data_IF_694333051625
#
_entry.id   IF_694333051625
#
_cell.length_a   1.000
_cell.length_b   1.000
_cell.length_c   1.000
_cell.angle_alpha   90.00
_cell.angle_beta   90.00
_cell.angle_gamma   90.00
#
_symmetry.space_group_name_H-M   'P 1'
#
loop_
_entity.id
_entity.type
_entity.pdbx_description
1 polymer ?
#
# COMPACT_ATOMS: atom_id res chain seq x y z
N UNK A 1 -13.34 -8.57 -21.93
CA UNK A 1 -12.85 -7.50 -21.67
C UNK A 1 -12.83 -6.42 -23.00
N UNK A 2 -13.44 -4.55 -22.97
CA UNK A 2 -12.60 -4.09 -23.71
C UNK A 2 -11.64 -3.54 -24.63
N UNK A 3 -11.67 -3.64 -25.92
CA UNK A 3 -10.61 -3.71 -26.51
C UNK A 3 -9.46 -2.14 -26.19
N UNK A 4 -8.32 -2.31 -26.02
CA UNK A 4 -7.22 -1.30 -25.56
C UNK A 4 -7.66 -0.11 -26.42
N UNK A 5 -7.81 0.67 -25.84
CA UNK A 5 -7.24 2.29 -26.41
C UNK A 5 -6.12 2.80 -26.59
N UNK A 6 -5.66 3.02 -28.02
CA UNK A 6 -3.79 3.23 -27.79
C UNK A 6 -4.01 4.89 -28.41
N UNK A 7 -2.86 5.50 -27.79
CA UNK A 7 -2.81 7.24 -28.09
C UNK A 7 -0.83 6.52 -28.35
N UNK A 8 -0.71 7.39 -29.39
CA UNK A 8 0.69 8.14 -29.93
C UNK A 8 0.84 9.34 -30.34
N UNK A 9 2.12 9.89 -30.08
CA UNK A 9 2.33 11.22 -30.10
C UNK A 9 3.96 11.74 -30.18
N UNK A 10 4.41 13.11 -30.87
CA UNK A 10 5.61 13.07 -31.00
C UNK A 10 5.65 14.47 -30.28
N UNK A 11 6.60 15.12 -29.84
CA UNK A 11 7.01 16.49 -29.40
C UNK A 11 8.42 17.14 -29.31
N UNK A 12 8.57 18.05 -30.01
CA UNK A 12 9.89 18.70 -30.20
C UNK A 12 10.59 18.84 -28.30
N UNK A 13 11.74 18.67 -28.07
CA UNK A 13 12.66 19.25 -26.79
C UNK A 13 13.95 19.39 -27.29
N UNK A 14 14.21 20.49 -26.69
CA UNK A 14 15.45 20.92 -27.06
C UNK A 14 16.07 20.95 -28.43
N UNK A 15 15.03 20.48 -29.76
CA UNK A 15 15.56 20.53 -30.94
C UNK A 15 15.73 18.67 -30.91
N UNK A 16 14.89 18.15 -30.25
CA UNK A 16 15.19 16.59 -30.24
C UNK A 16 13.59 15.96 -30.55
N UNK A 17 13.07 15.09 -31.19
CA UNK A 17 11.95 14.55 -31.66
C UNK A 17 11.92 13.45 -30.34
N UNK A 18 10.51 14.18 -29.86
CA UNK A 18 10.63 12.24 -28.80
C UNK A 18 8.89 12.24 -28.82
N UNK A 19 8.75 10.57 -28.74
CA UNK A 19 7.54 10.04 -28.82
C UNK A 19 7.00 9.35 -27.44
N UNK A 20 5.92 9.60 -27.52
CA UNK A 20 5.37 8.95 -26.04
C UNK A 20 4.00 7.81 -26.54
N UNK A 21 3.37 7.12 -25.42
CA UNK A 21 2.28 6.07 -26.30
C UNK A 21 1.83 5.99 -24.67
N UNK A 22 0.28 6.11 -25.01
CA UNK A 22 -0.52 5.72 -23.88
C UNK A 22 -1.53 4.70 -24.25
N UNK A 23 -1.79 3.65 -23.17
CA UNK A 23 -2.18 2.37 -23.65
C UNK A 23 -3.37 2.42 -22.26
N UNK A 24 -4.45 2.47 -22.72
CA UNK A 24 -6.04 2.50 -21.76
C UNK A 24 -6.71 1.47 -22.02
N UNK A 25 -7.01 0.78 -20.85
CA UNK A 25 -7.94 -0.43 -21.17
C UNK A 25 -8.74 -0.29 -19.89
N UNK A 26 -9.65 -0.70 -20.47
CA UNK A 26 -11.28 -0.40 -19.19
C UNK A 26 -11.67 1.00 -19.53
N UNK A 27 -10.74 1.79 -19.06
CA UNK A 27 -11.76 3.22 -19.64
C UNK A 27 -12.36 3.34 -20.58
N UNK A 28 -12.97 4.23 -19.57
CA UNK A 28 -14.41 5.63 -20.95
C UNK A 28 -13.61 6.05 -22.08
N UNK A 29 -13.87 6.38 -23.54
CA UNK A 29 -12.92 6.81 -24.38
C UNK A 29 -13.16 7.99 -24.48
N UNK A 30 -14.04 8.44 -23.78
CA UNK A 30 -13.21 10.58 -23.44
C UNK A 30 -12.70 10.74 -22.49
N UNK A 31 -12.53 9.92 -21.73
CA UNK A 31 -11.51 10.10 -20.30
C UNK A 31 -10.08 9.45 -21.52
N UNK A 32 -9.75 9.03 -21.99
CA UNK A 32 -8.73 9.09 -22.27
C UNK A 32 -8.10 9.36 -23.34
N UNK A 33 -9.38 10.17 -24.03
CA UNK A 33 -8.80 11.49 -25.03
C UNK A 33 -8.59 12.74 -24.69
N UNK A 34 -9.30 12.87 -23.05
CA UNK A 34 -9.57 13.89 -22.20
C UNK A 34 -7.97 14.13 -21.85
N UNK A 35 -7.38 12.46 -21.29
CA UNK A 35 -5.43 12.64 -20.96
C UNK A 35 -5.10 12.72 -21.90
N UNK A 36 -5.29 12.08 -22.89
CA UNK A 36 -3.96 12.04 -24.03
C UNK A 36 -4.05 13.75 -24.34
N UNK A 37 -5.64 14.63 -24.94
CA UNK A 37 -5.07 15.75 -25.03
C UNK A 37 -3.92 16.92 -23.87
N UNK A 38 -4.56 16.18 -22.75
CA UNK A 38 -4.11 16.70 -21.41
C UNK A 38 -2.33 16.67 -21.14
N UNK A 39 -1.77 15.23 -21.96
CA UNK A 39 -0.34 15.11 -21.82
C UNK A 39 0.10 15.95 -22.90
N UNK A 40 -0.38 16.08 -24.18
CA UNK A 40 0.12 17.09 -25.05
C UNK A 40 0.18 18.66 -24.79
N UNK A 41 -1.20 18.64 -24.11
CA UNK A 41 -1.08 20.47 -24.05
C UNK A 41 0.14 20.62 -22.68
N UNK A 42 0.21 19.69 -21.72
CA UNK A 42 1.40 20.17 -21.30
C UNK A 42 3.00 19.45 -21.61
N UNK A 43 3.25 18.66 -22.58
CA UNK A 43 4.32 18.48 -23.01
C UNK A 43 5.29 20.06 -24.04
N UNK A 44 3.69 20.47 -24.96
CA UNK A 44 4.18 21.68 -25.37
C UNK A 44 4.58 22.91 -24.46
N UNK A 45 3.56 23.09 -23.03
CA UNK A 45 3.62 24.34 -22.58
C UNK A 45 5.18 23.75 -21.14
N UNK A 46 5.71 22.77 -21.29
CA UNK A 46 7.00 22.64 -20.14
C UNK A 46 7.55 23.56 -20.75
N UNK A 47 8.48 23.76 -19.87
CA UNK A 47 9.80 24.70 -19.88
C UNK A 47 10.51 24.23 -18.69
N UNK A 48 11.76 23.95 -18.52
CA UNK A 48 12.66 23.27 -17.70
C UNK A 48 13.03 24.33 -16.93
N UNK A 49 12.89 24.25 -15.34
CA UNK A 49 13.09 24.97 -14.45
C UNK A 49 15.06 25.03 -14.57
N UNK A 50 15.73 25.92 -14.01
CA UNK A 50 17.01 26.10 -13.96
C UNK A 50 17.47 25.34 -12.43
N UNK A 51 17.11 23.87 -12.04
CA UNK A 51 17.72 23.18 -10.73
C UNK A 51 18.67 21.86 -11.54
N UNK A 52 20.07 22.23 -11.53
CA UNK A 52 20.92 21.19 -10.87
C UNK A 52 20.72 20.73 -9.97
N UNK A 53 19.51 19.36 -9.58
CA UNK A 53 19.99 18.28 -8.91
C UNK A 53 21.08 17.29 -8.41
N UNK A 54 21.04 17.35 -6.94
CA UNK A 54 22.46 16.60 -6.37
C UNK A 54 21.97 16.05 -5.30
N UNK A 55 22.30 14.94 -5.18
CA UNK A 55 21.66 13.77 -3.66
C UNK A 55 23.09 14.51 -2.96
N UNK A 56 22.53 14.87 -1.88
CA UNK A 56 22.72 15.39 -0.69
C UNK A 56 22.93 14.25 0.38
N UNK A 57 23.30 14.43 1.91
CA UNK A 57 23.56 13.65 2.30
C UNK A 57 22.03 12.80 3.27
N UNK A 58 21.15 13.56 3.37
CA UNK A 58 20.02 13.18 3.83
C UNK A 58 19.20 12.19 2.87
N UNK A 59 19.69 12.32 1.44
CA UNK A 59 19.20 11.77 0.29
C UNK A 59 19.52 10.43 0.41
N UNK A 60 21.15 10.55 0.52
CA UNK A 60 21.40 8.47 1.04
C UNK A 60 21.07 8.30 2.10
N UNK A 61 20.45 8.71 3.26
CA UNK A 61 20.01 8.19 4.09
C UNK A 61 18.56 7.58 3.38
N UNK A 62 17.68 8.55 3.21
CA UNK A 62 16.52 7.93 2.13
C UNK A 62 16.66 6.85 1.40
N UNK A 63 17.80 6.52 0.97
CA UNK A 63 17.81 5.79 -0.12
C UNK A 63 18.32 4.23 0.28
N UNK A 64 18.81 4.48 1.23
CA UNK A 64 19.09 3.28 2.36
C UNK A 64 18.33 3.02 3.42
N UNK A 65 17.42 3.56 3.46
CA UNK A 65 15.95 3.46 4.22
C UNK A 65 15.23 2.46 3.24
N UNK A 66 14.78 3.00 1.71
CA UNK A 66 13.70 2.49 0.79
C UNK A 66 14.78 1.33 0.39
N UNK A 67 15.79 1.09 0.24
CA UNK A 67 16.56 -0.71 -0.17
C UNK A 67 16.63 -1.15 1.21
N UNK A 68 15.84 -0.92 1.96
CA UNK A 68 15.88 -1.96 3.65
C UNK A 68 14.66 -1.92 3.25
N UNK A 69 13.21 -0.82 3.24
CA UNK A 69 11.94 -1.14 3.20
C UNK A 69 11.75 -1.96 1.67
N UNK A 70 12.21 -2.22 0.44
CA UNK A 70 12.25 -3.00 -0.27
C UNK A 70 12.78 -4.40 -0.04
N UNK A 71 13.72 -4.96 0.83
CA UNK A 71 14.17 -6.07 1.11
C UNK A 71 13.26 -6.79 1.63
N UNK A 72 12.55 -6.07 2.69
CA UNK A 72 11.32 -6.36 3.85
C UNK A 72 10.51 -6.61 2.76
N UNK A 73 9.87 -6.14 1.85
CA UNK A 73 8.67 -6.15 0.94
C UNK A 73 8.79 -7.91 0.26
N UNK A 74 10.21 -7.08 -0.16
CA UNK A 74 10.72 -8.53 -1.45
C UNK A 74 10.35 -9.82 -0.22
N UNK A 75 11.45 -10.37 0.85
CA UNK A 75 11.40 -11.17 1.86
C UNK A 75 9.68 -11.33 2.28
N UNK A 76 8.89 -10.75 2.62
CA UNK A 76 7.48 -10.96 3.25
C UNK A 76 6.41 -11.22 2.44
N UNK A 77 6.95 -11.62 0.99
CA UNK A 77 6.33 -12.12 -0.07
C UNK A 77 5.16 -13.60 0.76
N UNK A 78 5.78 -14.75 1.06
CA UNK A 78 5.43 -15.63 1.19
C UNK A 78 4.85 -15.88 2.76
N UNK A 79 4.74 -14.66 3.64
CA UNK A 79 4.74 -14.43 5.19
C UNK A 79 3.24 -13.65 5.30
N UNK A 80 3.05 -12.27 5.14
CA UNK A 80 2.05 -11.82 5.07
C UNK A 80 2.06 -10.44 4.07
N UNK A 81 0.58 -10.31 3.30
CA UNK A 81 0.17 -9.15 2.23
C UNK A 81 0.59 -8.23 2.88
N UNK A 82 -0.58 -7.82 4.26
CA UNK A 82 0.03 -7.00 4.93
C UNK A 82 1.14 -6.55 5.27
N UNK A 83 2.40 -7.08 5.54
CA UNK A 83 3.65 -6.53 5.47
C UNK A 83 4.55 -6.28 4.10
N UNK A 84 4.17 -6.73 3.24
CA UNK A 84 4.22 -6.22 2.11
C UNK A 84 3.68 -4.69 1.73
N UNK A 85 2.23 -4.32 1.89
CA UNK A 85 1.61 -3.48 1.83
C UNK A 85 2.13 -2.23 2.38
N UNK A 86 2.48 -2.68 4.20
CA UNK A 86 3.07 -1.76 5.17
C UNK A 86 4.65 -1.51 4.56
N UNK A 87 5.42 -2.42 3.90
CA UNK A 87 6.66 -1.88 3.67
C UNK A 87 6.37 -1.05 2.23
N UNK A 88 5.93 -1.90 1.26
CA UNK A 88 5.58 -0.71 -0.07
C UNK A 88 5.41 0.61 0.28
N UNK A 89 4.42 1.13 1.25
CA UNK A 89 3.98 2.54 1.64
C UNK A 89 5.09 3.12 2.11
N UNK A 90 5.74 2.36 2.67
CA UNK A 90 6.96 3.16 3.72
C UNK A 90 8.47 3.58 1.80
N UNK A 91 8.18 2.05 1.44
CA UNK A 91 9.36 2.14 0.09
C UNK A 91 9.06 3.60 -0.75
N UNK A 92 7.12 3.78 -0.81
CA UNK A 92 6.97 4.94 -1.66
C UNK A 92 7.27 6.23 -1.32
N UNK A 93 7.09 6.13 0.37
CA UNK A 93 7.46 7.71 1.01
C UNK A 93 8.89 8.13 0.84
N UNK A 94 9.56 7.03 0.92
CA UNK A 94 11.05 7.18 0.63
C UNK A 94 10.72 7.88 -0.53
N UNK A 95 10.88 6.86 -1.71
CA UNK A 95 11.18 7.68 -3.07
C UNK A 95 10.53 9.04 -3.33
N UNK A 96 9.14 9.10 -2.89
CA UNK A 96 8.71 10.33 -3.37
C UNK A 96 9.72 11.35 -2.49
N UNK A 97 10.18 11.05 -1.02
CA UNK A 97 11.22 12.70 -1.07
C UNK A 97 12.21 12.06 -1.80
N UNK A 98 13.01 11.56 -2.52
CA UNK A 98 14.15 10.91 -3.26
C UNK A 98 14.04 11.68 -4.46
N UNK A 99 13.03 11.62 -5.36
CA UNK A 99 12.02 11.83 -6.77
C UNK A 99 12.38 13.94 -6.01
N UNK A 100 12.44 14.38 -4.99
CA UNK A 100 12.50 15.88 -4.70
C UNK A 100 13.63 16.46 -4.84
N UNK A 101 14.71 15.25 -4.16
CA UNK A 101 15.73 15.34 -4.05
C UNK A 101 16.78 15.55 -5.30
N UNK A 102 16.35 14.61 -6.13
CA UNK A 102 16.72 13.51 -7.10
C UNK A 102 15.66 13.08 -8.94
N UNK A 103 15.38 13.67 -9.95
CA UNK A 103 14.55 13.46 -10.38
C UNK A 103 14.83 12.28 -11.36
N UNK A 104 16.17 11.51 -11.43
CA UNK A 104 16.17 9.95 -11.49
C UNK A 104 15.63 9.12 -10.78
N UNK A 105 14.92 9.38 -9.60
CA UNK A 105 14.18 8.78 -9.07
C UNK A 105 12.60 8.74 -9.37
N UNK A 106 11.80 9.37 -10.31
CA UNK A 106 10.44 9.73 -10.95
C UNK A 106 10.47 8.06 -11.20
N UNK A 107 11.22 7.32 -12.24
CA UNK A 107 10.46 6.06 -12.35
C UNK A 107 10.04 5.01 -11.43
N UNK A 108 11.50 5.03 -10.49
CA UNK A 108 11.18 3.58 -9.23
C UNK A 108 9.65 4.59 -8.63
N UNK A 109 9.97 6.04 -8.12
CA UNK A 109 8.68 6.26 -7.36
C UNK A 109 7.53 5.95 -8.25
N UNK A 110 7.26 5.57 -9.10
CA UNK A 110 6.11 5.81 -10.44
C UNK A 110 5.73 4.56 -10.08
N UNK A 111 6.72 3.96 -10.14
CA UNK A 111 6.65 1.78 -9.91
C UNK A 111 5.97 1.84 -8.73
N UNK A 112 6.64 2.46 -7.67
CA UNK A 112 6.23 2.52 -5.98
C UNK A 112 4.67 2.73 -6.20
N UNK A 113 4.13 3.61 -6.44
CA UNK A 113 2.75 4.09 -6.66
C UNK A 113 2.01 3.29 -6.97
N UNK A 114 2.16 2.65 -7.63
CA UNK A 114 1.64 1.31 -8.85
C UNK A 114 1.84 0.01 -7.80
N UNK A 115 2.90 -0.51 -7.13
CA UNK A 115 3.15 -1.43 -5.82
C UNK A 115 1.76 -1.33 -4.77
N UNK A 116 2.17 0.37 -4.43
CA UNK A 116 1.28 0.49 -3.14
C UNK A 116 -0.51 -0.12 -3.24
N UNK A 117 -0.87 0.60 -5.12
CA UNK A 117 -2.21 0.05 -5.21
C UNK A 117 -2.20 -0.96 -5.45
N UNK A 118 -1.12 -2.03 -5.79
CA UNK A 118 -1.25 -3.35 -6.17
C UNK A 118 -1.59 -4.26 -4.99
N UNK A 119 -0.58 -3.66 -3.80
CA UNK A 119 -0.70 -4.51 -2.30
C UNK A 119 -2.02 -3.74 -1.69
N UNK A 120 -2.38 -2.95 -1.92
CA UNK A 120 -3.11 -2.24 -0.97
C UNK A 120 -4.81 -3.20 -1.82
N UNK A 121 -4.64 -3.76 -2.92
CA UNK A 121 -6.03 -4.48 -3.43
C UNK A 121 -5.26 -6.04 -3.15
N UNK A 122 -4.31 -6.13 -2.28
CA UNK A 122 -4.10 -7.89 -2.62
C UNK A 122 -3.72 -8.49 -3.75
N UNK A 123 -3.08 -7.60 -4.40
CA UNK A 123 -2.25 -8.51 -5.74
C UNK A 123 -0.85 -8.79 -5.37
N UNK A 124 -0.54 -9.94 -4.85
CA UNK A 124 0.93 -10.13 -4.68
C UNK A 124 1.84 -10.27 -5.04
N UNK A 125 1.50 -11.38 -6.45
CA UNK A 125 2.26 -11.42 -7.26
C UNK A 125 2.78 -10.23 -8.52
N UNK A 126 1.41 -9.47 -8.80
CA UNK A 126 1.75 -8.29 -9.87
C UNK A 126 2.56 -7.36 -8.69
N UNK A 127 2.48 -7.27 -7.53
CA UNK A 127 3.49 -5.95 -6.85
C UNK A 127 4.57 -6.48 -6.75
N UNK A 128 5.33 -8.01 -6.39
CA UNK A 128 6.38 -8.82 -6.57
C UNK A 128 7.17 -7.92 -7.98
N UNK A 129 6.18 -7.89 -8.76
CA UNK A 129 7.02 -7.80 -10.56
C UNK A 129 7.37 -5.78 -10.17
N UNK A 130 6.47 -5.31 -9.74
CA UNK A 130 6.75 -3.80 -9.24
C UNK A 130 7.67 -3.63 -8.52
N UNK A 131 8.18 -4.74 -7.41
CA UNK A 131 9.29 -4.30 -6.45
C UNK A 131 10.35 -4.76 -6.95
N UNK A 132 10.09 -5.87 -8.27
CA UNK A 132 11.69 -6.13 -9.00
C UNK A 132 12.14 -5.02 -9.70
N UNK A 133 10.80 -4.62 -10.65
CA UNK A 133 11.34 -3.24 -11.37
C UNK A 133 12.46 -2.12 -10.74
N UNK A 134 11.77 -1.68 -9.37
CA UNK A 134 12.22 -0.85 -8.79
C UNK A 134 13.62 -1.43 -7.95
N UNK A 135 13.64 -2.65 -7.85
CA UNK A 135 15.27 -2.74 -7.29
C UNK A 135 15.82 -2.96 -8.51
N UNK A 136 15.85 -3.17 -10.17
CA UNK A 136 16.75 -2.76 -11.00
C UNK A 136 16.92 -1.80 -11.23
N UNK A 137 16.00 -0.67 -10.76
CA UNK A 137 15.95 0.85 -11.35
C UNK A 137 16.94 1.80 -10.07
N UNK A 138 16.90 1.15 -8.90
CA UNK A 138 17.57 1.85 -7.69
C UNK A 138 19.23 1.85 -8.10
N UNK A 139 20.19 2.45 -7.51
CA UNK A 139 20.97 2.75 -7.70
C UNK A 139 21.77 1.56 -6.64
N UNK A 140 23.08 0.89 -7.24
CA UNK A 140 23.36 -0.51 -6.73
C UNK A 140 24.61 0.06 -5.61
N UNK A 141 23.88 -0.77 -4.79
CA UNK A 141 25.57 -0.67 -3.29
C UNK A 141 26.56 -1.07 -4.44
N UNK A 142 27.70 -0.71 -3.91
CA UNK A 142 29.18 -0.92 -4.21
C UNK A 142 29.37 -2.44 -3.10
N UNK A 143 29.83 -3.54 -4.25
CA UNK A 143 30.93 -4.52 -3.12
C UNK A 143 32.39 -4.29 -3.21
N UNK A 144 32.94 -3.55 -3.79
CA UNK A 144 34.05 -3.25 -4.39
C UNK A 144 34.99 -1.78 -4.82
N UNK A 145 36.15 -1.41 -4.53
CA UNK A 145 36.08 -0.53 -5.22
C UNK A 145 36.34 -0.20 -6.69
N UNK A 146 35.20 1.09 -7.19
CA UNK A 146 34.64 0.85 -8.44
C UNK A 146 35.31 1.94 -9.10
N UNK A 147 34.96 2.81 -10.30
CA UNK A 147 35.26 3.94 -11.16
C UNK A 147 35.39 5.15 -10.41
N UNK A 148 34.54 5.01 -9.02
CA UNK A 148 34.54 6.57 -8.28
C UNK A 148 35.23 6.72 -7.13
N UNK A 149 35.95 7.95 -7.41
CA UNK A 149 36.85 8.62 -6.58
C UNK A 149 36.24 9.01 -5.37
N UNK A 150 35.03 8.76 -4.48
CA UNK A 150 34.33 9.57 -3.12
C UNK A 150 33.08 8.43 -3.49
N UNK A 151 33.29 8.23 -2.20
CA UNK A 151 32.03 6.94 -1.78
C UNK A 151 31.48 7.55 -0.31
N UNK A 152 30.04 7.01 -0.45
CA UNK A 152 29.29 7.55 0.72
C UNK A 152 28.74 6.25 1.91
N UNK A 153 29.19 6.09 2.70
CA UNK A 153 29.24 4.74 3.78
C UNK A 153 27.96 5.00 4.24
N UNK A 154 27.09 4.34 4.57
CA UNK A 154 25.77 4.26 5.48
C UNK A 154 26.03 3.02 6.40
N UNK A 155 26.24 3.37 7.91
CA UNK A 155 26.06 2.58 8.70
C UNK A 155 25.09 2.52 9.69
N UNK A 156 23.81 1.48 9.78
CA UNK A 156 23.11 0.87 10.05
C UNK A 156 23.30 0.45 11.74
N UNK A 157 22.91 1.42 13.03
CA UNK A 157 23.57 0.48 14.40
C UNK A 157 22.15 0.23 14.79
N UNK A 158 20.93 0.23 14.07
CA UNK A 158 19.67 -0.22 14.60
C UNK A 158 19.77 -1.42 15.48
N UNK A 159 19.27 -1.62 16.88
CA UNK A 159 19.47 -3.18 17.36
C UNK A 159 18.56 -3.90 16.88
N UNK A 160 18.35 -4.99 16.91
CA UNK A 160 17.36 -6.15 17.08
C UNK A 160 16.28 -6.15 17.15
N UNK A 161 16.31 -5.72 18.63
CA UNK A 161 15.41 -5.73 19.65
C UNK A 161 14.48 -4.37 19.58
N UNK A 162 15.04 -2.99 18.90
CA UNK A 162 14.29 -2.25 18.15
C UNK A 162 13.43 -1.92 17.08
N UNK A 163 14.43 -3.48 16.11
CA UNK A 163 14.04 -3.62 14.70
C UNK A 163 12.49 -4.73 15.23
N UNK A 164 12.56 -5.69 15.77
CA UNK A 164 11.53 -6.25 16.14
C UNK A 164 10.20 -5.41 16.70
N UNK A 165 10.77 -4.34 17.27
CA UNK A 165 9.71 -3.50 18.14
C UNK A 165 8.96 -3.12 17.35
N UNK A 166 9.73 -2.09 16.16
CA UNK A 166 9.14 -0.94 15.41
C UNK A 166 9.22 -1.83 14.05
N UNK A 167 9.40 -3.15 13.69
CA UNK A 167 8.92 -3.72 12.56
C UNK A 167 9.25 -2.97 11.54
N UNK A 168 10.19 -1.78 11.37
CA UNK A 168 10.30 -1.23 10.53
C UNK A 168 12.35 -0.82 10.73
N UNK A 169 13.03 -0.50 9.64
CA UNK A 169 13.81 0.58 9.68
C UNK A 169 13.97 1.64 10.24
N UNK A 170 15.37 2.21 11.13
CA UNK A 170 14.84 3.27 11.57
C UNK A 170 16.02 4.30 11.25
N UNK A 171 15.66 5.87 10.79
CA UNK A 171 15.94 6.20 9.90
C UNK A 171 17.28 7.24 10.49
N UNK A 172 16.86 7.15 12.49
CA UNK A 172 17.77 7.85 13.09
C UNK A 172 18.65 6.90 13.77
N UNK A 173 19.07 5.88 13.25
CA UNK A 173 20.35 4.69 13.40
C UNK A 173 20.88 4.93 12.32
N UNK A 174 20.81 5.21 10.93
CA UNK A 174 22.09 5.53 9.80
C UNK A 174 23.05 6.68 10.36
N UNK A 175 24.15 6.34 10.19
CA UNK A 175 25.42 7.11 10.51
C UNK A 175 26.03 7.34 8.45
N UNK A 176 26.26 8.50 8.51
CA UNK A 176 26.73 8.47 6.70
C UNK A 176 28.26 9.35 7.42
N UNK A 177 28.73 8.86 6.31
CA UNK A 177 30.42 8.68 5.86
C UNK A 177 30.73 9.54 4.73
N UNK A 178 31.36 10.43 4.25
CA UNK A 178 31.87 10.42 2.58
C UNK A 178 33.72 10.56 3.06
N UNK A 179 33.83 9.43 2.37
CA UNK A 179 35.33 8.39 2.13
C UNK A 179 35.72 8.74 0.86
N UNK A 180 37.03 8.72 0.78
CA UNK A 180 38.03 9.12 -0.51
C UNK A 180 38.78 8.12 -1.19
N UNK A 181 39.06 6.82 0.30
CA UNK A 181 39.18 5.67 0.17
C UNK A 181 38.81 4.78 1.34
N UNK A 182 38.62 3.31 0.70
CA UNK A 182 37.87 2.71 1.30
C UNK A 182 38.66 1.50 1.21
N UNK A 183 38.76 0.83 2.21
CA UNK A 183 39.86 -1.20 2.14
C UNK A 183 38.82 -1.72 1.53
N UNK A 184 39.29 -2.34 1.01
CA UNK A 184 38.03 -3.69 -0.07
C UNK A 184 36.88 -4.21 1.20
N UNK A 185 37.38 -4.95 2.22
CA UNK A 185 36.44 -5.45 3.25
C UNK A 185 35.77 -4.93 3.91
N UNK A 186 35.94 -3.35 3.74
CA UNK A 186 34.86 -2.47 4.30
C UNK A 186 33.41 -2.25 3.53
N UNK A 187 33.41 -2.53 1.77
CA UNK A 187 32.40 -2.84 1.26
C UNK A 187 31.19 -4.38 1.50
N UNK A 188 32.05 -4.79 2.16
CA UNK A 188 31.02 -6.05 2.54
C UNK A 188 30.63 -6.05 3.88
N UNK A 189 31.20 -5.14 4.58
CA UNK A 189 30.68 -5.18 6.48
C UNK A 189 29.36 -5.68 6.14
N UNK A 190 28.76 -6.31 7.32
CA UNK A 190 27.80 -6.40 7.97
C UNK A 190 26.72 -5.23 8.23
N UNK A 191 25.56 -4.77 7.80
CA UNK A 191 25.07 -3.42 8.25
C UNK A 191 25.50 -2.17 7.49
N UNK A 192 26.44 -2.27 6.70
CA UNK A 192 27.13 -1.46 6.02
C UNK A 192 26.42 -1.58 4.21
N UNK A 193 26.03 -0.30 3.87
CA UNK A 193 25.85 0.10 2.23
C UNK A 193 26.82 0.98 1.58
N UNK A 194 27.47 1.00 0.92
CA UNK A 194 28.31 1.90 -0.12
C UNK A 194 27.43 2.18 -1.32
N UNK A 195 27.97 3.55 -1.61
CA UNK A 195 27.72 4.41 -2.17
C UNK A 195 28.47 4.87 -3.41
N UNK A 196 28.80 5.13 -4.52
CA UNK A 196 29.30 6.35 -5.06
C UNK A 196 28.46 7.49 -4.94
N UNK A 197 29.57 8.83 -4.61
CA UNK A 197 28.99 9.97 -4.50
C UNK A 197 28.22 10.75 -5.52
N UNK A 198 28.09 9.89 -6.96
CA UNK A 198 27.37 9.69 -8.34
C UNK A 198 27.12 8.33 -8.50
N UNK A 199 25.66 8.09 -7.76
CA UNK A 199 25.26 7.13 -8.07
C UNK A 199 24.78 6.25 -9.33
N UNK A 200 24.76 7.78 -10.26
CA UNK A 200 23.40 7.24 -11.30
C UNK A 200 24.71 7.30 -12.58
N UNK A 201 24.53 6.26 -13.06
CA UNK A 201 25.50 6.46 -14.70
C UNK A 201 25.22 8.03 -15.48
N UNK A 202 25.70 8.09 -16.25
CA UNK A 202 25.96 8.86 -17.49
C UNK A 202 24.99 8.56 -18.98
N UNK A 203 25.17 6.90 -18.83
CA UNK A 203 24.56 6.57 -19.97
C UNK A 203 22.99 5.41 -19.83
N UNK A 204 22.59 6.11 -18.50
CA UNK A 204 21.28 5.34 -17.83
C UNK A 204 20.02 6.41 -19.10
N UNK A 205 19.13 5.75 -19.51
CA UNK A 205 18.27 6.56 -20.31
C UNK A 205 17.44 7.01 -19.76
N UNK A 206 16.68 8.17 -19.94
CA UNK A 206 15.50 8.75 -18.97
C UNK A 206 14.03 7.78 -19.91
N UNK A 207 13.40 7.50 -18.99
CA UNK A 207 12.43 6.32 -19.12
C UNK A 207 11.05 6.53 -17.98
N UNK A 208 9.99 6.54 -18.33
CA UNK A 208 8.98 6.51 -17.17
C UNK A 208 8.18 5.59 -18.03
N UNK A 209 7.27 4.73 -16.96
CA UNK A 209 5.80 4.43 -17.25
C UNK A 209 5.52 4.32 -16.14
N UNK A 210 4.05 4.73 -16.72
CA UNK A 210 2.87 5.10 -15.13
C UNK A 210 1.51 4.55 -15.36
N UNK A 211 1.36 3.24 -14.38
CA UNK A 211 0.60 2.25 -14.12
C UNK A 211 -0.51 2.50 -13.15
N UNK A 212 -1.64 2.61 -13.50
CA UNK A 212 -2.82 3.09 -12.49
C UNK A 212 -3.71 1.96 -12.94
N UNK A 213 -3.87 1.60 -11.64
CA UNK A 213 -5.52 0.83 -11.33
C UNK A 213 -6.67 1.71 -10.90
N UNK A 214 -7.48 1.98 -12.02
CA UNK A 214 -8.80 3.01 -11.31
C UNK A 214 -9.95 1.63 -11.15
N UNK A 215 -11.11 2.61 -10.89
CA UNK A 215 -12.30 2.31 -10.53
C UNK A 215 -12.96 1.73 -12.15
N UNK A 216 -12.58 2.19 -13.05
CA UNK A 216 -13.13 1.62 -14.18
C UNK A 216 -12.09 0.65 -14.98
N UNK A 217 -11.40 0.86 -15.14
CA UNK A 217 -9.70 -0.11 -15.09
C UNK A 217 -8.67 0.37 -14.88
N UNK A 218 -7.20 -0.05 -15.85
CA UNK A 218 -6.49 0.22 -15.81
C UNK A 218 -5.74 1.46 -16.76
N UNK A 219 -4.61 2.51 -16.36
CA UNK A 219 -4.10 3.08 -17.48
C UNK A 219 -2.40 2.80 -16.64
N UNK A 220 -2.01 2.65 -18.57
CA UNK A 220 -0.41 2.57 -18.55
C UNK A 220 0.52 3.54 -20.22
N UNK A 221 1.14 4.49 -19.26
CA UNK A 221 1.44 5.67 -20.12
C UNK A 221 3.39 4.74 -20.40
N UNK A 222 3.79 4.77 -21.17
CA UNK A 222 4.98 4.46 -21.82
C UNK A 222 5.81 5.92 -22.65
N UNK A 223 6.77 6.51 -21.83
CA UNK A 223 7.47 7.47 -22.75
C UNK A 223 9.20 6.94 -22.07
N UNK A 224 9.57 7.34 -23.44
CA UNK A 224 11.39 6.94 -23.63
C UNK A 224 11.74 8.70 -23.98
N UNK A 225 12.48 9.21 -23.31
CA UNK A 225 13.42 10.41 -24.03
C UNK A 225 14.91 9.27 -24.35
N UNK A 226 15.27 11.01 -25.14
CA UNK A 226 16.77 10.06 -25.56
C UNK A 226 17.89 11.73 -24.69
N UNK A 227 18.90 10.66 -24.01
CA UNK A 227 19.62 11.73 -22.90
C UNK A 227 20.51 12.18 -23.52
N UNK A 228 20.80 13.86 -23.99
CA UNK A 228 21.93 13.90 -24.55
C UNK A 228 22.62 14.78 -23.51
N UNK A 229 22.56 14.52 -21.50
CA UNK A 229 23.33 14.48 -21.05
C UNK A 229 23.35 15.52 -20.41
N UNK A 230 22.05 15.67 -19.95
CA UNK A 230 21.42 16.61 -19.16
C UNK A 230 20.23 16.05 -18.40
N UNK A 231 20.24 16.81 -17.07
CA UNK A 231 19.03 16.73 -16.37
C UNK A 231 17.45 17.35 -16.57
N UNK A 232 17.71 17.61 -17.84
CA UNK A 232 15.98 18.31 -18.23
C UNK A 232 14.91 16.93 -18.35
N UNK A 233 15.25 15.99 -19.52
CA UNK A 233 14.90 14.90 -19.67
C UNK A 233 13.83 14.23 -18.09
N UNK A 234 14.97 14.08 -17.21
CA UNK A 234 14.08 13.72 -16.00
C UNK A 234 13.15 14.35 -15.25
N UNK A 235 13.35 15.63 -15.57
CA UNK A 235 12.37 16.80 -14.63
C UNK A 235 11.22 16.68 -15.27
N UNK A 236 11.34 16.73 -17.15
CA UNK A 236 10.15 16.55 -17.77
C UNK A 236 9.07 15.34 -16.68
N UNK A 237 9.96 14.06 -17.27
CA UNK A 237 9.57 13.03 -16.82
C UNK A 237 8.68 13.04 -15.48
N UNK A 238 9.14 13.51 -14.44
CA UNK A 238 8.75 13.94 -12.95
C UNK A 238 8.02 14.52 -12.96
N UNK A 239 7.58 15.92 -13.77
CA UNK A 239 6.58 16.62 -13.59
C UNK A 239 5.61 16.49 -14.71
N UNK A 240 6.30 15.69 -15.91
CA UNK A 240 5.11 14.67 -16.39
C UNK A 240 3.89 13.97 -15.70
N UNK A 241 4.72 13.16 -14.89
CA UNK A 241 3.83 12.12 -14.07
C UNK A 241 3.05 12.82 -13.03
N UNK A 242 3.61 13.61 -12.01
CA UNK A 242 2.98 14.54 -11.22
C UNK A 242 1.50 14.91 -11.93
N UNK A 243 2.04 15.43 -13.01
CA UNK A 243 0.38 15.82 -13.60
C UNK A 243 -0.84 14.87 -14.35
N UNK A 244 -0.21 13.67 -14.64
CA UNK A 244 -0.77 12.70 -14.75
C UNK A 244 -1.83 12.37 -13.49
N UNK A 245 -0.92 11.49 -12.67
CA UNK A 245 -1.19 12.09 -10.99
C UNK A 245 -2.62 13.24 -10.99
N UNK A 246 -2.10 13.99 -10.98
CA UNK A 246 -3.18 15.34 -10.45
C UNK A 246 -4.29 14.99 -11.17
N UNK A 247 -4.04 14.74 -12.37
CA UNK A 247 -5.46 14.80 -13.57
C UNK A 247 -6.07 13.02 -12.68
N UNK A 248 -5.38 12.00 -12.46
CA UNK A 248 -6.45 11.07 -11.80
C UNK A 248 -7.34 11.11 -10.71
N UNK A 249 -6.48 11.62 -9.80
CA UNK A 249 -7.12 12.06 -8.33
C UNK A 249 -7.90 13.22 -8.62
N UNK A 250 -7.97 14.36 -9.29
CA UNK A 250 -9.39 15.23 -9.24
C UNK A 250 -10.47 14.50 -9.66
N UNK A 251 -10.29 13.22 -10.86
CA UNK A 251 -11.33 13.21 -11.90
C UNK A 251 -12.09 11.82 -10.83
N UNK A 252 -11.37 11.71 -9.64
CA UNK A 252 -12.41 10.52 -8.60
C UNK A 252 -11.82 9.20 -8.80
N UNK A 253 -11.22 8.65 -9.70
CA UNK A 253 -10.91 7.37 -10.66
C UNK A 253 -9.87 6.70 -9.73
N UNK A 254 -9.63 6.76 -8.52
CA UNK A 254 -8.57 5.96 -7.82
C UNK A 254 -9.62 5.62 -7.19
N UNK A 255 -9.86 4.03 -5.95
CA UNK A 255 -10.23 3.46 -5.05
C UNK A 255 -10.07 4.60 -3.73
N UNK A 256 -11.10 5.36 -3.05
CA UNK A 256 -10.83 6.22 -2.10
C UNK A 256 -9.82 5.53 -0.67
N UNK A 257 -10.53 3.81 -1.00
CA UNK A 257 -9.97 2.86 0.36
C UNK A 257 -9.11 1.85 -0.45
N UNK A 258 -8.53 1.59 -0.13
CA UNK A 258 -8.21 -0.12 -0.82
C UNK A 258 -8.52 -0.70 -0.17
N UNK A 259 -8.25 -2.37 -0.88
CA UNK A 259 -8.78 -3.79 0.09
C UNK A 259 -8.48 -3.99 0.94
N UNK A 260 -6.95 -3.38 1.58
CA UNK A 260 -6.73 -3.95 2.88
C UNK A 260 -6.78 -3.04 4.26
N UNK A 261 -7.33 -1.43 3.54
CA UNK A 261 -7.80 -0.65 4.13
C UNK A 261 -9.21 -0.95 4.79
N UNK A 262 -10.30 -1.67 3.35
CA UNK A 262 -11.45 -1.71 4.06
C UNK A 262 -11.70 -2.68 4.53
N UNK A 263 -10.90 -3.81 4.65
CA UNK A 263 -11.03 -5.35 5.54
C UNK A 263 -10.39 -5.04 6.89
N UNK A 264 -9.73 -3.88 6.96
CA UNK A 264 -9.03 -3.60 8.22
C UNK A 264 -10.60 -2.83 9.33
N UNK A 265 -10.92 -1.78 8.30
CA UNK A 265 -11.90 -0.91 8.72
C UNK A 265 -13.38 -2.02 9.04
N UNK A 266 -13.58 -3.06 8.47
CA UNK A 266 -14.36 -3.85 8.89
C UNK A 266 -14.34 -4.79 9.78
N UNK A 267 -13.24 -5.02 9.91
CA UNK A 267 -13.03 -6.24 10.86
C UNK A 267 -12.80 -5.32 12.30
N UNK A 268 -12.06 -4.22 12.50
CA UNK A 268 -12.57 -3.33 13.88
C UNK A 268 -13.63 -2.78 13.90
N UNK A 269 -14.35 -2.19 12.96
CA UNK A 269 -16.14 -2.69 13.29
C UNK A 269 -16.84 -3.82 13.92
N UNK A 270 -16.35 -5.11 13.49
CA UNK A 270 -16.83 -5.82 14.28
C UNK A 270 -16.37 -6.24 15.06
N UNK A 271 -15.01 -6.05 15.94
CA UNK A 271 -14.67 -6.05 17.04
C UNK A 271 -15.26 -4.95 18.23
N UNK A 272 -15.62 -4.18 17.39
CA UNK A 272 -16.44 -3.12 18.93
C UNK A 272 -17.56 -3.23 18.71
N UNK A 273 -18.23 -3.86 17.67
CA UNK A 273 -19.54 -4.31 17.99
C UNK A 273 -19.72 -5.56 19.08
N UNK A 274 -18.85 -6.26 18.59
CA UNK A 274 -18.32 -7.48 19.30
C UNK A 274 -18.64 -7.47 20.91
N UNK A 275 -17.98 -6.24 21.30
CA UNK A 275 -17.01 -5.57 22.60
C UNK A 275 -18.38 -5.21 23.20
N UNK A 276 -19.05 -4.08 22.14
CA UNK A 276 -20.39 -3.50 22.59
C UNK A 276 -21.28 -4.59 23.24
N UNK A 277 -21.52 -5.80 22.35
CA UNK A 277 -22.40 -7.12 22.81
C UNK A 277 -22.06 -7.64 24.03
N UNK A 278 -20.66 -8.17 24.40
CA UNK A 278 -20.09 -8.73 25.21
C UNK A 278 -19.47 -8.31 26.21
N UNK A 279 -18.55 -7.11 26.33
CA UNK A 279 -17.78 -6.92 27.13
C UNK A 279 -18.73 -5.88 28.41
N UNK A 280 -18.40 -6.06 29.95
CA UNK A 280 -18.93 -5.59 31.13
C UNK A 280 -18.58 -4.24 31.21
N UNK A 281 -18.13 -3.76 30.50
CA UNK A 281 -17.18 -2.31 30.69
C UNK A 281 -18.05 -1.43 29.80
N UNK A 282 -18.47 -1.83 28.53
CA UNK A 282 -19.75 -1.53 27.59
C UNK A 282 -20.99 -1.41 27.96
N UNK A 283 -21.21 -2.17 29.41
CA UNK A 283 -22.66 -2.06 29.90
C UNK A 283 -22.76 -1.21 30.60
N UNK A 284 -22.29 -1.48 31.63
CA UNK A 284 -21.48 -0.44 32.94
C UNK A 284 -21.07 1.05 32.34
N UNK A 285 -20.00 1.32 31.85
CA UNK A 285 -19.24 2.24 31.55
C UNK A 285 -19.94 3.14 30.81
N UNK A 286 -20.66 4.06 30.57
CA UNK A 286 -21.18 5.08 29.42
C UNK A 286 -19.64 5.65 28.79
N UNK A 287 -19.03 6.05 29.50
CA UNK A 287 -17.92 7.04 28.72
C UNK A 287 -17.18 5.97 28.13
N UNK A 288 -16.89 4.65 28.29
CA UNK A 288 -16.36 3.64 27.01
C UNK A 288 -17.42 3.49 26.25
N UNK A 289 -18.53 2.96 26.45
CA UNK A 289 -19.47 2.95 25.25
C UNK A 289 -19.84 3.86 24.68
N UNK A 290 -19.79 5.38 24.72
CA UNK A 290 -19.12 6.25 23.82
C UNK A 290 -18.37 6.49 22.70
N UNK A 291 -16.94 6.26 23.56
CA UNK A 291 -16.07 6.15 23.05
C UNK A 291 -15.91 5.12 21.88
N UNK A 292 -16.61 3.72 22.07
CA UNK A 292 -16.73 2.76 21.38
C UNK A 292 -17.29 3.06 19.84
N UNK A 293 -18.72 3.55 20.32
CA UNK A 293 -19.69 3.89 19.59
C UNK A 293 -19.22 5.21 18.23
N UNK A 294 -17.98 5.97 19.04
CA UNK A 294 -17.39 7.28 18.12
C UNK A 294 -16.17 6.23 17.16
N UNK A 295 -15.53 5.50 17.79
CA UNK A 295 -15.14 4.63 16.90
C UNK A 295 -15.50 3.81 16.11
N UNK A 296 -16.63 3.00 16.49
CA UNK A 296 -17.21 2.32 15.42
C UNK A 296 -18.01 3.43 14.15
N UNK A 297 -18.54 4.20 14.49
CA UNK A 297 -19.00 5.60 13.60
C UNK A 297 -17.59 5.87 12.39
N UNK A 298 -16.54 6.11 13.14
CA UNK A 298 -15.32 6.71 12.20
C UNK A 298 -15.31 5.33 11.51
N UNK A 299 -14.37 4.35 12.18
CA UNK A 299 -14.70 3.17 10.89
C UNK A 299 -15.62 2.78 10.02
N UNK A 300 -16.93 2.88 10.10
CA UNK A 300 -18.15 2.40 9.23
C UNK A 300 -18.27 3.68 8.46
N UNK A 301 -17.98 4.75 8.90
CA UNK A 301 -17.68 6.35 7.88
C UNK A 301 -16.32 5.88 6.45
N UNK A 302 -15.47 5.01 7.11
CA UNK A 302 -14.14 5.06 6.28
C UNK A 302 -14.85 3.82 5.13
N UNK A 303 -15.14 2.74 5.57
CA UNK A 303 -15.69 1.39 5.09
C UNK A 303 -16.58 1.79 3.88
N UNK A 304 -17.33 2.07 4.29
CA UNK A 304 -18.86 2.45 3.25
C UNK A 304 -18.15 3.37 1.91
N UNK A 305 -16.99 3.94 1.79
CA UNK A 305 -16.14 4.66 0.61
C UNK A 305 -15.70 3.65 -0.19
N UNK A 306 -16.39 2.46 0.19
CA UNK A 306 -16.04 0.99 -1.09
C UNK A 306 -16.53 -0.05 -1.07
N UNK A 307 -17.48 0.23 -0.19
CA UNK A 307 -18.59 -0.36 -0.06
C UNK A 307 -20.21 0.31 0.95
N UNK A 308 -20.44 1.21 0.21
CA UNK A 308 -21.77 2.00 0.12
C UNK A 308 -23.52 1.27 1.13
N UNK A 309 -23.40 -0.29 0.55
CA UNK A 309 -24.16 -0.63 2.03
C UNK A 309 -23.94 -0.60 3.59
N UNK A 310 -22.83 -0.52 3.51
CA UNK A 310 -22.44 0.14 5.16
C UNK A 310 -22.90 1.39 5.58
N UNK A 311 -23.39 2.00 4.87
CA UNK A 311 -24.53 3.14 4.87
C UNK A 311 -25.01 3.28 6.22
N UNK A 312 -26.02 2.27 5.84
CA UNK A 312 -27.08 1.53 6.64
C UNK A 312 -27.17 1.65 8.33
N UNK A 313 -25.76 0.75 8.41
CA UNK A 313 -24.82 0.06 9.69
C UNK A 313 -24.70 1.43 9.93
N UNK A 314 -23.73 2.35 9.47
CA UNK A 314 -23.56 3.63 9.85
C UNK A 314 -24.22 4.47 10.38
N UNK A 315 -25.48 4.29 9.97
CA UNK A 315 -26.69 5.38 10.14
C UNK A 315 -27.13 4.75 12.15
N UNK A 316 -27.35 3.50 12.14
CA UNK A 316 -27.43 2.89 13.07
C UNK A 316 -26.63 2.91 14.06
N UNK A 317 -25.48 2.69 14.02
CA UNK A 317 -24.27 3.07 15.00
C UNK A 317 -24.46 4.61 15.14
N UNK A 318 -24.57 5.65 14.71
CA UNK A 318 -24.48 7.12 14.63
C UNK A 318 -26.12 7.76 15.60
N UNK A 319 -27.06 6.52 15.71
CA UNK A 319 -28.56 6.70 16.42
C UNK A 319 -27.82 6.07 17.77
N UNK A 320 -27.20 5.08 18.02
CA UNK A 320 -27.12 4.55 18.83
C UNK A 320 -25.99 5.72 19.83
N UNK A 321 -24.98 5.88 19.55
CA UNK A 321 -23.62 7.09 19.66
C UNK A 321 -24.82 8.26 20.31
N UNK A 322 -25.73 8.97 19.21
CA UNK A 322 -26.34 9.91 19.38
C UNK A 322 -27.80 9.81 20.87
N UNK A 323 -28.27 8.49 21.53
CA UNK A 323 -29.02 7.53 22.24
C UNK A 323 -28.05 7.65 23.71
N UNK A 324 -26.66 7.45 23.47
CA UNK A 324 -25.51 7.39 24.35
C UNK A 324 -24.97 8.76 25.43
N UNK A 325 -25.31 9.52 23.97
CA UNK A 325 -24.90 11.04 24.47
C UNK A 325 -25.66 12.13 25.14
N UNK A 326 -27.14 11.15 25.33
CA UNK A 326 -28.66 11.70 25.59
C UNK A 326 -28.81 11.13 26.92
N UNK A 327 -27.88 9.97 27.20
CA UNK A 327 -28.06 9.49 28.53
C UNK A 327 -29.13 8.15 28.36
N UNK A 328 -29.83 7.60 27.06
CA UNK A 328 -30.83 6.96 26.88
C UNK A 328 -30.06 5.33 26.98
N UNK A 329 -29.64 4.88 28.13
CA UNK A 329 -28.96 3.71 27.78
C UNK A 329 -29.38 2.52 27.32
N UNK A 330 -30.89 2.41 27.54
CA UNK A 330 -31.45 0.85 26.84
C UNK A 330 -31.70 0.84 25.44
N UNK A 331 -31.83 2.29 24.72
CA UNK A 331 -32.13 2.39 23.91
C UNK A 331 -30.65 2.20 23.03
N UNK A 332 -29.82 2.64 23.29
CA UNK A 332 -28.46 2.83 23.03
C UNK A 332 -27.96 1.13 22.83
N UNK A 333 -28.21 0.90 24.12
CA UNK A 333 -27.33 -1.07 23.97
C UNK A 333 -28.76 -1.35 23.23
N UNK A 334 -29.82 -1.34 22.58
CA UNK A 334 -30.48 -2.00 21.57
C UNK A 334 -30.55 -1.92 20.29
N UNK A 335 -29.80 -0.62 20.01
CA UNK A 335 -29.45 -0.34 18.54
C UNK A 335 -28.11 -1.09 18.39
N UNK A 336 -27.00 -0.72 19.43
CA UNK A 336 -25.84 -1.35 19.25
C UNK A 336 -26.06 -2.78 19.28
N UNK A 337 -27.22 -3.57 19.86
CA UNK A 337 -27.37 -5.01 19.39
C UNK A 337 -27.91 -5.64 17.79
N UNK A 338 -28.03 -4.74 17.03
CA UNK A 338 -28.62 -4.69 16.23
C UNK A 338 -27.37 -4.67 14.94
N UNK A 339 -26.46 -4.16 15.26
CA UNK A 339 -25.27 -3.51 14.87
C UNK A 339 -24.40 -4.99 14.12
N UNK A 340 -23.88 -5.88 14.77
CA UNK A 340 -23.72 -6.89 14.61
C UNK A 340 -24.19 -7.85 13.76
N UNK A 341 -25.48 -7.81 13.59
CA UNK A 341 -26.19 -8.52 12.58
C UNK A 341 -26.24 -7.82 10.85
N UNK A 342 -26.38 -6.42 11.21
CA UNK A 342 -26.32 -5.34 9.98
C UNK A 342 -24.78 -5.53 9.00
N UNK A 343 -23.66 -5.90 9.66
CA UNK A 343 -22.08 -5.69 9.36
C UNK A 343 -22.36 -7.08 8.58
N UNK A 344 -21.44 -7.05 7.25
CA UNK A 344 -21.13 -8.15 6.58
C UNK A 344 -20.55 -9.70 7.86
N UNK A 345 -21.10 -10.75 6.96
CA UNK A 345 -20.95 -11.99 7.99
C UNK A 345 -19.28 -12.20 8.16
N UNK A 346 -18.75 -12.16 9.53
CA UNK A 346 -17.79 -13.14 10.05
C UNK A 346 -17.51 -14.43 10.17
N UNK A 347 -17.45 -15.08 8.51
CA UNK A 347 -17.71 -16.14 8.39
C UNK A 347 -16.62 -17.41 8.85
N UNK A 348 -15.47 -16.55 9.61
CA UNK A 348 -14.92 -17.69 10.62
C UNK A 348 -15.56 -18.43 11.48
N UNK A 349 -17.20 -18.24 11.85
CA UNK A 349 -17.89 -18.69 12.65
C UNK A 349 -18.27 -20.00 12.21
N UNK A 350 -18.14 -20.44 10.57
CA UNK A 350 -18.55 -21.62 9.84
C UNK A 350 -16.94 -22.41 9.96
N UNK A 351 -15.80 -21.54 10.08
CA UNK A 351 -14.47 -22.88 10.53
C UNK A 351 -14.79 -23.64 11.92
N UNK A 352 -14.25 -24.63 12.33
CA UNK A 352 -13.97 -25.53 13.37
C UNK A 352 -13.07 -24.48 14.28
N UNK A 353 -13.86 -24.62 15.39
CA UNK A 353 -12.35 -24.16 16.81
C UNK A 353 -11.23 -24.56 17.11
N UNK A 354 -11.36 -25.62 16.70
CA UNK A 354 -10.28 -26.77 17.04
C UNK A 354 -9.72 -27.65 16.05
N UNK A 355 -8.73 -27.98 15.53
CA UNK A 355 -8.08 -28.82 14.62
C UNK A 355 -7.89 -30.32 15.12
N UNK A 356 -8.29 -31.40 15.33
CA UNK A 356 -7.87 -33.00 15.15
C UNK A 356 -6.71 -32.82 14.50
N UNK A 357 -5.79 -33.14 14.00
CA UNK A 357 -4.84 -33.51 13.42
C UNK A 357 -5.22 -35.24 12.73
N UNK A 358 -6.41 -35.62 13.04
CA UNK A 358 -6.93 -37.24 12.45
C UNK A 358 -7.89 -36.73 11.48
N UNK A 359 -8.69 -35.78 11.40
CA UNK A 359 -10.26 -35.60 10.56
C UNK A 359 -9.60 -34.14 9.68
N UNK A 360 -8.14 -33.81 9.55
CA UNK A 360 -7.68 -32.43 9.08
C UNK A 360 -8.27 -32.37 7.65
N UNK A 361 -7.91 -33.66 6.96
CA UNK A 361 -7.99 -33.58 5.92
C UNK A 361 -9.27 -33.33 4.87
N UNK A 362 -10.45 -34.19 5.94
CA UNK A 362 -11.81 -34.17 5.75
C UNK A 362 -12.70 -32.73 6.50
N UNK A 363 -11.68 -32.16 6.82
CA UNK A 363 -12.47 -30.27 7.39
C UNK A 363 -11.88 -29.21 6.38
N UNK A 364 -10.70 -29.51 6.13
CA UNK A 364 -10.54 -28.67 4.63
C UNK A 364 -11.11 -29.10 3.66
N UNK A 365 -10.72 -30.52 3.16
CA UNK A 365 -12.17 -30.65 2.13
C UNK A 365 -13.71 -29.97 2.43
N UNK A 366 -13.83 -30.21 3.18
CA UNK A 366 -15.40 -29.59 3.28
C UNK A 366 -15.65 -27.90 3.37
N UNK A 367 -14.45 -27.78 4.15
CA UNK A 367 -14.29 -25.76 4.05
C UNK A 367 -14.48 -25.80 2.68
N UNK A 368 -13.10 -26.32 2.22
CA UNK A 368 -12.93 -26.28 0.85
C UNK A 368 -14.10 -26.42 -0.76
N UNK A 369 -14.98 -27.23 -0.43
CA UNK A 369 -15.75 -27.77 -1.16
C UNK A 369 -17.19 -26.90 -0.99
N UNK A 370 -17.31 -26.43 0.20
CA UNK A 370 -18.58 -25.87 0.80
C UNK A 370 -18.42 -24.23 0.80
N UNK A 371 -17.48 -23.81 1.23
CA UNK A 371 -17.49 -22.06 1.17
C UNK A 371 -16.86 -21.74 0.28
N UNK A 372 -15.88 -22.34 0.05
CA UNK A 372 -15.11 -22.01 -1.55
C UNK A 372 -15.72 -22.12 -2.51
N UNK A 373 -16.48 -22.97 -2.13
CA UNK A 373 -17.73 -23.26 -3.32
C UNK A 373 -18.95 -22.21 -3.02
N UNK A 374 -18.95 -21.25 -2.38
CA UNK A 374 -19.89 -20.53 -1.83
C UNK A 374 -19.47 -19.06 -2.09
N UNK A 375 -17.96 -18.43 -1.87
CA UNK A 375 -17.47 -17.79 -2.09
C UNK A 375 -15.84 -18.44 -2.30
N UNK A 376 -15.74 -17.94 -3.82
CA UNK A 376 -14.62 -18.20 -4.49
C UNK A 376 -13.33 -17.64 -4.00
N UNK A 377 -13.01 -16.30 -3.29
CA UNK A 377 -12.34 -15.39 -2.78
C UNK A 377 -12.80 -15.07 -1.36
N UNK A 378 -12.15 -15.13 0.19
CA UNK A 378 -12.19 -15.00 0.82
C UNK A 378 -10.95 -14.41 1.43
N UNK A 379 -11.28 -12.91 2.40
CA UNK A 379 -9.72 -12.00 2.60
C UNK A 379 -9.87 -12.36 4.31
N UNK A 380 -8.94 -13.31 4.94
CA UNK A 380 -8.51 -12.80 6.55
C UNK A 380 -8.41 -11.90 7.34
N UNK A 381 -8.10 -11.47 8.21
CA UNK A 381 -8.06 -10.19 9.05
C UNK A 381 -7.43 -10.70 10.26
N UNK A 382 -6.26 -10.84 10.72
CA UNK A 382 -5.71 -11.61 11.80
C UNK A 382 -5.74 -10.21 12.70
N UNK A 383 -6.58 -10.28 13.84
CA UNK A 383 -5.85 -9.29 15.18
C UNK A 383 -5.07 -9.74 16.02
N UNK A 384 -3.39 -9.24 15.85
CA UNK A 384 -2.56 -9.25 16.19
C UNK A 384 -1.90 -8.81 17.58
N UNK A 385 -3.25 -7.91 17.91
CA UNK A 385 -3.02 -7.48 19.30
C UNK A 385 -2.85 -8.18 20.35
N UNK A 386 -1.48 -8.04 21.38
CA UNK A 386 -1.56 -9.23 22.71
C UNK A 386 -2.91 -8.64 23.75
N UNK A 387 -3.34 -9.43 24.67
CA UNK A 387 -4.08 -9.40 25.68
C UNK A 387 -3.94 -8.21 26.34
N UNK A 388 -2.65 -7.96 26.70
CA UNK A 388 -2.13 -6.86 27.71
C UNK A 388 -2.13 -5.59 26.94
N UNK A 389 -2.10 -5.21 25.06
CA UNK A 389 -2.10 -3.91 24.75
C UNK A 389 -3.66 -4.24 24.66
N UNK A 390 -4.28 -4.64 24.42
CA UNK A 390 -6.21 -4.76 24.58
C UNK A 390 -6.49 -4.10 26.07
N UNK A 391 -5.79 -4.69 27.14
CA UNK A 391 -6.12 -4.48 28.31
C UNK A 391 -5.52 -2.94 28.92
N UNK A 392 -4.79 -2.49 28.66
CA UNK A 392 -3.67 -1.20 28.68
C UNK A 392 -4.89 0.02 27.70
N UNK A 393 -4.99 -0.54 26.54
CA UNK A 393 -5.68 0.60 26.08
C UNK A 393 -7.46 0.35 26.12
N UNK A 394 -7.87 -0.86 26.22
CA UNK A 394 -9.20 -1.00 26.52
C UNK A 394 -10.18 -1.09 24.96
N UNK A 395 -9.48 -1.05 24.00
CA UNK A 395 -9.85 -1.01 23.15
C UNK A 395 -9.41 -1.30 21.26
N UNK A 396 -9.86 -2.17 20.43
CA UNK A 396 -8.78 -2.81 19.54
C UNK A 396 -7.69 -1.68 19.03
N UNK A 397 -7.08 -2.26 18.61
CA UNK A 397 -6.17 -1.40 17.75
C UNK A 397 -5.78 -1.95 15.91
N UNK A 398 -6.52 -0.69 15.31
CA UNK A 398 -6.31 -1.22 13.55
C UNK A 398 -4.93 -1.17 13.17
N UNK A 399 -4.37 -1.16 14.10
CA UNK A 399 -2.43 -1.00 13.47
C UNK A 399 -1.95 -2.71 13.48
N UNK A 400 -3.07 -3.28 14.47
CA UNK A 400 -2.40 -4.85 14.62
C UNK A 400 -3.33 -5.30 13.84
N UNK A 401 -3.87 -4.96 13.09
CA UNK A 401 -4.98 -6.24 11.91
C UNK A 401 -4.04 -6.68 10.58
N UNK A 402 -3.80 -7.69 10.29
CA UNK A 402 -3.31 -8.10 9.40
C UNK A 402 -4.09 -8.84 8.62
N UNK A 403 -3.70 -7.96 7.25
CA UNK A 403 -4.73 -8.52 5.98
C UNK A 403 -4.38 -9.47 5.06
N UNK A 404 -5.12 -11.03 4.87
CA UNK A 404 -4.63 -11.76 3.94
C UNK A 404 -5.23 -12.11 2.77
N UNK A 405 -5.07 -12.57 1.53
CA UNK A 405 -6.53 -13.46 1.12
C UNK A 405 -5.89 -15.04 1.82
N UNK A 406 -7.09 -15.48 1.27
CA UNK A 406 -7.58 -16.75 1.49
C UNK A 406 -7.33 -17.74 0.59
N UNK A 407 -6.19 -18.39 -0.10
CA UNK A 407 -6.48 -18.83 -1.35
C UNK A 407 -7.08 -20.33 -0.93
N UNK A 408 -6.80 -21.19 -1.81
CA UNK A 408 -6.97 -22.50 -2.15
C UNK A 408 -6.73 -23.36 -1.56
N UNK A 409 -5.27 -23.35 -0.53
CA UNK A 409 -4.53 -23.76 0.21
C UNK A 409 -4.77 -23.47 1.59
N UNK A 410 -5.79 -23.22 2.12
CA UNK A 410 -5.86 -23.07 3.31
C UNK A 410 -5.71 -23.81 4.33
N UNK A 411 -4.35 -23.39 5.38
CA UNK A 411 -4.21 -24.29 6.43
C UNK A 411 -4.35 -23.30 7.91
N UNK A 412 -4.73 -25.08 9.00
CA UNK A 412 -4.93 -24.90 10.27
C UNK A 412 -4.02 -23.35 10.84
N UNK A 413 -2.51 -23.45 10.36
CA UNK A 413 -1.93 -21.76 10.58
C UNK A 413 -2.71 -20.65 10.45
N UNK A 414 -3.38 -20.87 9.27
CA UNK A 414 -3.96 -19.59 8.64
C UNK A 414 -5.27 -18.73 9.47
N UNK A 415 -5.75 -19.96 10.20
CA UNK A 415 -6.71 -19.80 11.38
C UNK A 415 -6.64 -19.79 12.58
N UNK A 416 -5.30 -19.80 13.05
CA UNK A 416 -4.89 -20.35 14.65
C UNK A 416 -4.85 -18.93 15.80
N UNK A 417 -4.36 -18.08 14.77
CA UNK A 417 -5.40 -16.96 15.59
C UNK A 417 -6.51 -16.72 16.29
N UNK A 418 -6.33 -16.82 17.95
CA UNK A 418 -7.75 -16.45 18.35
C UNK A 418 -9.12 -15.31 17.99
N UNK A 419 -8.12 -14.55 17.40
CA UNK A 419 -9.05 -13.66 17.05
C UNK A 419 -8.82 -12.70 15.74
N UNK A 420 -9.74 -14.06 14.88
CA UNK A 420 -9.72 -13.94 13.54
C UNK A 420 -10.77 -13.55 13.06
N UNK A 421 -10.82 -12.68 11.79
CA UNK A 421 -12.40 -12.81 10.98
C UNK A 421 -11.62 -13.32 9.59
N UNK A 422 -13.03 -13.66 8.96
CA UNK A 422 -12.79 -14.24 7.51
C UNK A 422 -14.09 -13.48 6.97
N UNK A 423 -13.99 -12.63 6.14
CA UNK A 423 -14.89 -12.06 5.19
C UNK A 423 -14.98 -12.56 3.98
N UNK A 424 -16.07 -12.75 2.79
CA UNK A 424 -16.10 -12.43 1.85
C UNK A 424 -15.47 -11.38 0.75
N UNK A 425 -14.91 -11.72 -0.47
CA UNK A 425 -14.02 -10.59 -0.88
C UNK A 425 -15.50 -9.68 -1.84
N UNK A 426 -15.31 -8.64 -1.47
CA UNK A 426 -16.31 -7.93 -2.15
C UNK A 426 -16.08 -8.58 -3.99
N UNK A 427 -17.28 -8.97 -4.65
CA UNK A 427 -16.96 -9.21 -6.05
C UNK A 427 -16.92 -7.98 -6.57
N UNK A 428 -15.86 -7.84 -7.28
CA UNK A 428 -15.57 -6.22 -8.40
C UNK A 428 -17.23 -7.09 -9.28
N UNK A 429 -18.35 -6.68 -9.25
CA UNK A 429 -18.99 -6.17 -10.03
C UNK A 429 -18.86 -6.12 -11.70
N UNK A 430 -18.23 -7.32 -12.46
CA UNK A 430 -18.03 -7.13 -13.78
C UNK A 430 -19.40 -6.41 -14.42
N UNK A 431 -19.11 -4.66 -14.70
CA UNK A 431 -20.01 -3.99 -15.12
C UNK A 431 -21.45 -3.62 -14.36
N UNK A 432 -22.11 -3.23 -13.17
CA UNK A 432 -22.81 -2.25 -13.04
C UNK A 432 -22.48 -1.05 -13.58
N UNK A 433 -22.65 -0.36 -15.23
CA UNK A 433 -23.42 0.65 -15.35
C UNK A 433 -24.95 0.97 -14.88
N UNK A 434 -24.35 2.23 -14.38
CA UNK A 434 -25.66 2.97 -14.11
C UNK A 434 -25.34 4.42 -14.54
#
# INVERSE_FOLDING_TARGET
MPAPQLFDGHFELGGVDHTWKITAIGLTGLYAEGLNRSVESFLRSWSPRNTRARMDLPAYVELAYARQCLQLALAAQDSSVSNVHRFVVELERSLASLEKAHPRFTYPHSVAISAVQLAGELLVDDTMYALEEIHAALPKPLKGPGAAETYIVIDDYQSTEDFQASQLPDRDAFAVFVVDDLDPPEFEQSRRVVFANQPFSPADAPFLTVDRILVDGTLTLTLTLTDEGLDEPWLLLRDLRSHIDGNLYTSARTHELSAVEYYTELAYSTSCAEILLGHPRAHSELTYRRELLAELCLSLSNAKKRNPELAVVGDVAGASLRACERLEQEESADLASAILHLLPPNLRRRFPRSWDGRRHGEIVDTIMYGLLGEFPDLVRVADCQTVEEFEERGLPDRRRYEVDPLGPDITPAHLEPLHCFVFAALEEEEGSCV
#
